data_IF_576603620985
#
_entry.id   IF_576603620985
#
_cell.length_a   1.000
_cell.length_b   1.000
_cell.length_c   1.000
_cell.angle_alpha   90.00
_cell.angle_beta   90.00
_cell.angle_gamma   90.00
#
_symmetry.space_group_name_H-M   'P 1'
#
loop_
_entity.id
_entity.type
_entity.pdbx_description
1 polymer ?
#
# COMPACT_ATOMS: atom_id res chain seq x y z
N UNK A 1 10.99 -13.52 59.87
CA UNK A 1 11.39 -12.63 59.44
C UNK A 1 11.15 -13.66 57.61
N UNK A 2 11.25 -12.97 56.73
CA UNK A 2 10.90 -13.57 55.58
C UNK A 2 11.83 -12.60 54.62
N UNK A 3 13.39 -13.03 54.20
CA UNK A 3 14.36 -11.98 53.32
C UNK A 3 13.33 -12.05 51.98
N UNK A 4 12.57 -10.99 51.49
CA UNK A 4 12.74 -10.45 50.05
C UNK A 4 13.33 -10.23 49.37
N UNK A 5 13.82 -11.47 48.17
CA UNK A 5 14.43 -11.66 46.90
C UNK A 5 14.40 -10.67 46.07
N UNK A 6 14.16 -8.98 46.02
CA UNK A 6 13.98 -8.09 44.78
C UNK A 6 15.01 -8.12 43.99
N UNK A 7 15.08 -9.36 43.04
CA UNK A 7 15.27 -9.31 41.95
C UNK A 7 15.45 -8.34 41.02
N UNK A 8 16.38 -7.34 41.03
CA UNK A 8 16.23 -6.24 39.82
C UNK A 8 16.47 -7.13 38.90
N UNK A 9 15.81 -6.94 37.77
CA UNK A 9 16.27 -7.00 36.27
C UNK A 9 16.05 -6.38 35.45
N UNK A 10 17.80 -6.09 35.22
CA UNK A 10 18.84 -5.20 34.73
C UNK A 10 17.71 -5.48 33.21
N UNK A 11 17.03 -4.60 33.19
CA UNK A 11 16.48 -4.62 30.99
C UNK A 11 17.89 -3.68 30.72
N UNK A 12 18.39 -5.21 29.87
CA UNK A 12 19.27 -4.99 28.98
C UNK A 12 18.99 -4.06 27.99
N UNK A 13 19.80 -2.91 27.68
CA UNK A 13 19.71 -2.09 26.88
C UNK A 13 20.65 -2.62 26.03
N UNK A 14 19.92 -3.29 24.92
CA UNK A 14 20.40 -4.05 23.49
C UNK A 14 21.07 -2.48 23.17
N UNK A 15 22.48 -2.36 22.34
CA UNK A 15 22.29 -1.54 21.73
C UNK A 15 21.27 -1.33 20.10
N UNK A 16 20.83 -0.18 19.95
CA UNK A 16 20.14 -0.36 18.94
C UNK A 16 20.97 -1.09 18.03
N UNK A 17 19.87 -1.79 16.91
CA UNK A 17 20.95 -2.67 15.82
C UNK A 17 21.49 -1.22 15.00
N UNK A 18 22.91 -1.47 14.98
CA UNK A 18 23.67 -0.71 14.03
C UNK A 18 22.82 -0.77 13.05
N UNK A 19 22.45 0.69 12.43
CA UNK A 19 21.51 0.32 10.99
C UNK A 19 22.17 0.22 9.79
N UNK A 20 21.79 -1.25 9.95
CA UNK A 20 22.87 -1.61 8.94
C UNK A 20 22.36 -1.13 7.44
N UNK A 21 23.17 -0.48 7.21
CA UNK A 21 22.37 -0.13 5.62
C UNK A 21 23.11 -1.08 4.39
N UNK A 22 21.93 -1.79 4.25
CA UNK A 22 21.99 -2.75 3.54
C UNK A 22 22.62 -2.08 2.24
N UNK A 23 23.84 -2.50 1.20
CA UNK A 23 24.29 -1.79 0.17
C UNK A 23 23.76 -2.61 -0.85
N UNK A 24 23.87 -1.67 -1.96
CA UNK A 24 22.85 -2.05 -3.33
C UNK A 24 22.28 -2.97 -3.96
N UNK A 25 23.83 -3.82 -3.95
CA UNK A 25 23.83 -5.16 -4.44
C UNK A 25 22.62 -6.11 -3.88
N UNK A 26 22.64 -5.91 -2.32
CA UNK A 26 21.83 -6.96 -1.65
C UNK A 26 20.25 -6.64 -1.47
N UNK A 27 20.25 -5.02 -1.86
CA UNK A 27 19.13 -4.68 -1.94
C UNK A 27 18.34 -4.93 -3.60
N UNK A 28 19.26 -4.72 -4.45
CA UNK A 28 18.74 -6.20 -5.13
C UNK A 28 18.70 -7.21 -5.72
N UNK A 29 19.50 -7.90 -4.80
CA UNK A 29 19.18 -9.33 -4.35
C UNK A 29 17.63 -10.12 -3.89
N UNK A 30 17.53 -8.47 -2.79
CA UNK A 30 16.47 -8.59 -1.73
C UNK A 30 14.73 -8.64 -3.02
N UNK A 31 15.51 -7.21 -4.12
CA UNK A 31 14.20 -6.99 -4.65
C UNK A 31 14.06 -8.28 -6.01
N UNK A 32 14.44 -8.88 -6.33
CA UNK A 32 14.60 -10.67 -7.34
C UNK A 32 13.90 -11.42 -6.54
N UNK A 33 14.97 -11.31 -5.23
CA UNK A 33 14.44 -12.71 -4.86
C UNK A 33 12.44 -12.38 -4.19
N UNK A 34 12.40 -11.25 -4.26
CA UNK A 34 10.87 -11.07 -3.60
C UNK A 34 9.77 -11.26 -4.59
N UNK A 35 10.19 -11.29 -6.06
CA UNK A 35 9.60 -11.27 -7.31
C UNK A 35 9.47 -12.62 -8.19
N UNK A 36 10.46 -13.64 -7.47
CA UNK A 36 11.23 -14.85 -8.18
C UNK A 36 9.44 -15.78 -7.86
N UNK A 37 9.96 -16.60 -8.63
CA UNK A 37 8.31 -17.27 -8.78
C UNK A 37 7.98 -18.50 -7.85
N UNK A 38 7.58 -18.75 -6.91
CA UNK A 38 7.69 -20.04 -6.00
C UNK A 38 7.03 -21.09 -6.10
N UNK A 39 8.26 -21.53 -6.23
CA UNK A 39 8.14 -23.54 -6.67
C UNK A 39 7.92 -23.77 -5.61
N UNK A 40 7.36 -25.41 -6.04
CA UNK A 40 6.17 -26.08 -4.94
C UNK A 40 7.09 -26.74 -3.94
N UNK A 41 8.48 -26.96 -4.79
CA UNK A 41 9.91 -28.41 -4.06
C UNK A 41 10.79 -27.24 -3.46
N UNK A 42 11.01 -26.08 -3.94
CA UNK A 42 12.39 -25.81 -2.99
C UNK A 42 11.67 -24.25 -1.86
N UNK A 43 12.52 -24.06 -0.91
CA UNK A 43 12.70 -22.90 -0.23
C UNK A 43 12.92 -21.82 -1.51
N UNK A 44 11.96 -21.00 -1.05
CA UNK A 44 11.68 -19.87 -1.63
C UNK A 44 13.37 -18.61 -1.75
N UNK A 45 13.71 -17.82 -2.32
CA UNK A 45 14.95 -17.64 -2.48
C UNK A 45 14.87 -16.39 -1.16
N UNK A 46 14.11 -15.17 -1.26
CA UNK A 46 13.96 -14.37 -0.56
C UNK A 46 13.93 -15.48 1.04
N UNK A 47 13.79 -16.35 1.03
CA UNK A 47 13.95 -16.57 2.63
C UNK A 47 15.39 -16.69 3.21
N UNK A 48 16.05 -17.20 2.70
CA UNK A 48 17.70 -17.05 2.54
C UNK A 48 18.35 -15.56 2.27
N UNK A 49 17.89 -15.03 2.08
CA UNK A 49 17.87 -13.59 2.10
C UNK A 49 17.86 -12.86 3.43
N UNK A 50 16.63 -13.09 3.81
CA UNK A 50 16.14 -12.54 5.13
C UNK A 50 17.02 -13.33 6.51
N UNK A 51 17.43 -14.49 6.34
CA UNK A 51 18.65 -15.78 6.87
C UNK A 51 20.06 -14.61 6.76
N UNK A 52 20.37 -14.10 5.76
CA UNK A 52 21.35 -14.15 5.45
C UNK A 52 21.54 -12.56 6.41
N UNK A 53 20.52 -11.57 6.26
CA UNK A 53 19.81 -10.19 6.55
C UNK A 53 20.37 -10.36 8.16
N UNK A 54 20.02 -11.51 8.82
CA UNK A 54 19.87 -12.24 10.19
C UNK A 54 21.68 -11.88 10.35
N UNK A 55 22.13 -12.97 9.58
CA UNK A 55 23.54 -13.62 9.93
C UNK A 55 24.94 -12.43 9.93
N UNK A 56 24.21 -11.27 8.99
CA UNK A 56 25.05 -10.02 8.92
C UNK A 56 25.08 -9.00 10.10
N UNK A 57 23.79 -9.07 10.50
CA UNK A 57 23.55 -8.50 12.09
C UNK A 57 24.26 -9.02 13.00
N UNK A 58 25.07 -9.88 12.94
CA UNK A 58 25.69 -10.02 14.23
C UNK A 58 24.88 -10.94 14.95
N UNK A 59 24.02 -11.31 14.77
CA UNK A 59 22.97 -12.19 15.97
C UNK A 59 22.94 -13.90 15.42
N UNK A 60 24.31 -14.20 16.06
CA UNK A 60 24.46 -16.54 15.81
C UNK A 60 23.18 -16.56 16.29
N UNK A 61 21.77 -16.13 17.10
CA UNK A 61 21.07 -16.90 17.69
C UNK A 61 19.50 -16.15 17.40
N UNK A 62 18.55 -17.25 16.22
CA UNK A 62 17.89 -16.41 16.06
C UNK A 62 16.77 -15.70 16.81
N UNK A 63 16.81 -16.50 17.95
CA UNK A 63 15.67 -16.47 19.07
C UNK A 63 16.13 -14.59 19.74
N UNK A 64 17.43 -14.29 19.61
CA UNK A 64 18.18 -13.05 19.81
C UNK A 64 17.78 -12.17 19.19
N UNK A 65 17.65 -12.31 17.79
CA UNK A 65 16.99 -11.53 16.81
C UNK A 65 15.64 -11.41 16.80
N UNK A 66 15.07 -12.28 16.89
CA UNK A 66 13.44 -12.52 17.19
C UNK A 66 12.77 -11.25 18.02
N UNK A 67 13.31 -11.23 19.35
CA UNK A 67 13.64 -10.97 20.78
C UNK A 67 13.54 -9.11 20.43
N UNK A 68 15.29 -9.08 19.61
CA UNK A 68 15.37 -7.19 19.58
C UNK A 68 14.28 -6.93 18.35
N UNK A 69 13.84 -7.63 17.65
CA UNK A 69 12.85 -7.14 16.46
C UNK A 69 11.24 -7.39 17.16
N UNK A 70 11.01 -8.11 18.44
CA UNK A 70 9.81 -7.80 18.82
C UNK A 70 9.12 -8.48 18.14
N UNK A 71 9.34 -10.22 18.22
CA UNK A 71 8.98 -10.82 17.63
C UNK A 71 9.09 -12.28 18.19
N UNK A 72 7.70 -13.24 18.06
CA UNK A 72 8.26 -14.49 18.79
C UNK A 72 10.06 -15.48 17.24
N UNK A 73 11.11 -16.26 18.48
CA UNK A 73 11.13 -17.14 17.32
C UNK A 73 10.88 -18.31 16.14
N UNK A 74 9.43 -18.21 16.79
CA UNK A 74 8.37 -19.27 15.64
C UNK A 74 8.41 -18.27 14.25
N UNK A 75 7.89 -16.54 14.57
CA UNK A 75 7.47 -15.93 13.75
C UNK A 75 8.36 -15.81 12.59
N UNK A 76 10.01 -15.65 13.21
CA UNK A 76 11.01 -15.33 12.42
C UNK A 76 11.22 -16.59 11.97
N UNK A 77 11.25 -17.54 12.33
CA UNK A 77 11.25 -18.99 11.36
C UNK A 77 10.62 -19.17 10.15
N UNK A 78 9.02 -18.76 10.33
CA UNK A 78 8.10 -18.55 9.25
C UNK A 78 8.26 -17.75 8.54
N UNK A 79 9.15 -16.53 8.75
CA UNK A 79 9.74 -15.85 7.86
C UNK A 79 11.05 -16.28 7.12
N UNK A 80 11.38 -16.98 7.25
CA UNK A 80 12.92 -17.55 6.91
C UNK A 80 12.65 -18.91 6.20
N UNK A 81 11.58 -19.53 6.65
CA UNK A 81 11.49 -20.59 5.62
C UNK A 81 9.95 -20.24 4.55
N UNK A 82 9.38 -19.78 4.80
CA UNK A 82 8.08 -19.33 4.26
C UNK A 82 7.32 -17.95 3.79
N UNK A 83 8.33 -17.17 3.65
CA UNK A 83 8.11 -15.33 3.46
C UNK A 83 7.19 -15.43 3.09
N UNK A 84 6.39 -16.16 2.04
CA UNK A 84 5.36 -15.76 1.00
C UNK A 84 4.02 -16.34 1.56
N UNK A 85 4.14 -17.23 2.73
CA UNK A 85 2.73 -17.47 3.25
C UNK A 85 2.52 -16.95 4.85
N UNK A 86 4.30 -16.18 5.18
CA UNK A 86 3.76 -15.08 6.72
C UNK A 86 2.56 -14.33 6.08
N UNK A 87 2.51 -13.97 7.05
CA UNK A 87 1.98 -12.04 6.78
C UNK A 87 2.74 -10.72 6.70
N UNK A 88 2.20 -9.96 6.08
CA UNK A 88 2.87 -8.88 5.67
C UNK A 88 3.58 -8.16 6.82
N UNK A 89 3.47 -8.25 7.81
CA UNK A 89 3.43 -7.43 9.13
C UNK A 89 5.10 -8.07 10.12
N UNK A 90 4.89 -9.07 10.04
CA UNK A 90 6.52 -9.69 10.37
C UNK A 90 7.57 -9.44 9.48
N UNK A 91 7.35 -8.99 8.10
CA UNK A 91 8.04 -8.57 7.00
C UNK A 91 8.37 -7.19 7.54
N UNK A 92 7.13 -6.67 7.39
CA UNK A 92 7.51 -4.95 7.47
C UNK A 92 8.25 -4.52 8.49
N UNK A 93 8.22 -5.36 9.71
CA UNK A 93 8.83 -4.95 11.18
C UNK A 93 10.56 -5.44 10.60
N UNK A 94 10.77 -6.48 10.17
CA UNK A 94 12.18 -7.31 9.65
C UNK A 94 12.57 -6.04 8.90
N UNK A 95 12.54 -5.72 8.01
CA UNK A 95 12.91 -4.64 6.82
C UNK A 95 13.16 -3.13 7.68
N UNK A 96 12.07 -2.72 8.40
CA UNK A 96 12.41 -2.10 8.84
C UNK A 96 13.67 -1.57 9.91
N UNK A 97 13.80 -2.88 10.49
CA UNK A 97 14.95 -2.81 11.47
C UNK A 97 16.43 -2.30 10.96
N UNK A 98 15.85 -3.14 9.42
CA UNK A 98 17.20 -2.56 8.89
C UNK A 98 17.03 -1.44 7.65
N UNK A 99 16.04 -0.45 7.92
CA UNK A 99 15.57 1.32 7.16
C UNK A 99 15.33 0.78 5.98
N UNK A 100 14.56 -0.56 5.66
CA UNK A 100 14.10 -1.02 3.90
C UNK A 100 12.68 -0.84 4.07
N UNK A 101 11.87 -0.81 3.32
CA UNK A 101 10.69 -0.64 2.85
C UNK A 101 10.45 -1.17 1.56
N UNK A 102 8.65 -1.94 1.46
CA UNK A 102 8.14 -2.57 0.29
C UNK A 102 7.43 -0.77 -0.29
N UNK A 103 7.95 -0.80 -1.67
CA UNK A 103 6.87 -0.51 -2.71
C UNK A 103 6.76 -0.98 -3.77
N UNK A 104 5.91 -0.30 -4.61
CA UNK A 104 5.45 -1.05 -6.31
C UNK A 104 6.73 -0.15 -7.27
N UNK A 105 7.20 -1.18 -8.50
CA UNK A 105 7.72 0.18 -9.35
C UNK A 105 6.02 0.55 -10.33
N UNK A 106 6.54 1.98 -10.15
CA UNK A 106 5.13 2.54 -10.99
C UNK A 106 6.06 3.27 -12.16
N UNK A 107 5.72 2.45 -13.29
CA UNK A 107 6.38 3.39 -14.55
C UNK A 107 5.79 4.55 -14.26
N UNK A 108 6.60 5.81 -15.04
CA UNK A 108 6.38 6.90 -15.36
C UNK A 108 6.53 7.77 -13.95
N UNK A 109 6.22 7.71 -12.73
CA UNK A 109 6.07 8.21 -11.87
C UNK A 109 7.49 8.80 -11.56
N UNK A 110 7.24 10.34 -10.92
CA UNK A 110 8.38 10.99 -10.97
C UNK A 110 8.62 10.60 -9.64
N UNK A 111 10.06 9.87 -8.99
CA UNK A 111 10.41 9.23 -8.08
C UNK A 111 11.60 10.44 -7.45
N UNK A 112 11.54 11.47 -8.14
CA UNK A 112 12.76 12.55 -7.58
C UNK A 112 12.39 12.66 -6.35
N UNK A 113 11.31 12.97 -5.84
CA UNK A 113 10.86 13.18 -4.19
C UNK A 113 10.64 12.53 -3.17
N UNK A 114 10.66 10.97 -4.16
CA UNK A 114 10.32 9.91 -3.47
C UNK A 114 9.67 9.25 -3.55
N UNK A 115 9.64 7.79 -2.80
CA UNK A 115 8.49 6.33 -3.31
C UNK A 115 6.86 6.49 -2.35
N UNK A 116 5.82 6.59 -3.20
CA UNK A 116 5.20 6.65 -2.05
C UNK A 116 5.10 5.14 -1.60
N UNK A 117 3.81 5.31 -0.18
CA UNK A 117 4.08 4.30 0.68
C UNK A 117 3.33 2.85 -0.26
N UNK A 118 3.48 1.84 0.00
CA UNK A 118 3.08 0.58 -0.87
C UNK A 118 1.69 0.25 -1.35
N UNK A 119 0.65 0.80 0.01
CA UNK A 119 -0.66 0.88 -0.14
C UNK A 119 -1.29 2.25 -1.48
N UNK A 120 -0.30 3.17 -1.13
CA UNK A 120 -0.92 4.27 -2.27
C UNK A 120 -0.31 4.14 -3.62
N UNK A 121 1.11 4.01 -3.87
CA UNK A 121 1.61 3.22 -5.12
C UNK A 121 0.60 1.86 -5.93
N UNK A 122 0.14 1.17 -4.78
CA UNK A 122 -0.21 0.23 -5.66
C UNK A 122 -2.19 0.31 -6.11
N UNK A 123 -2.30 1.91 -4.91
CA UNK A 123 -3.98 2.31 -5.98
C UNK A 123 -3.37 3.45 -6.76
N UNK A 124 -2.19 4.10 -6.86
CA UNK A 124 -1.89 4.68 -8.41
C UNK A 124 -1.90 3.79 -9.79
N UNK A 125 -1.10 2.90 -9.12
CA UNK A 125 -0.59 1.68 -10.28
C UNK A 125 -2.16 1.20 -10.72
N UNK A 126 -3.15 1.11 -9.95
CA UNK A 126 -4.40 0.67 -10.26
C UNK A 126 -5.62 1.64 -10.89
N UNK A 127 -5.54 2.79 -10.82
CA UNK A 127 -5.55 3.97 -10.91
C UNK A 127 -5.67 4.33 -12.58
N UNK A 128 -3.89 3.58 -13.16
CA UNK A 128 -3.32 4.43 -14.12
C UNK A 128 -4.15 3.27 -15.49
N UNK A 129 -4.30 1.90 -14.79
CA UNK A 129 -5.34 1.31 -15.65
C UNK A 129 -6.71 1.53 -15.49
N UNK A 130 -7.38 2.76 -16.43
CA UNK A 130 -8.57 3.35 -16.15
C UNK A 130 -9.43 1.99 -16.62
N UNK A 131 -9.64 1.26 -17.20
CA UNK A 131 -10.26 -0.12 -17.22
C UNK A 131 -10.33 -1.14 -16.62
N UNK A 132 -9.47 -0.86 -15.40
CA UNK A 132 -9.11 -1.98 -14.53
C UNK A 132 -10.19 -1.93 -13.27
N UNK A 133 -11.08 -2.26 -13.22
CA UNK A 133 -11.81 -1.81 -11.63
C UNK A 133 -11.18 -3.15 -10.68
N UNK A 134 -11.50 -3.20 -9.44
CA UNK A 134 -11.24 -3.83 -8.72
C UNK A 134 -11.68 -5.26 -9.06
N UNK A 135 -12.86 -5.51 -9.49
CA UNK A 135 -13.71 -6.74 -9.86
C UNK A 135 -12.73 -7.78 -10.98
N UNK A 136 -12.14 -7.07 -12.09
CA UNK A 136 -11.49 -7.70 -12.97
C UNK A 136 -10.28 -7.87 -12.37
N UNK A 137 -9.69 -7.11 -11.26
CA UNK A 137 -8.43 -7.27 -11.08
C UNK A 137 -8.39 -8.71 -10.24
N UNK A 138 -9.76 -8.83 -9.11
CA UNK A 138 -9.38 -9.95 -8.44
C UNK A 138 -9.63 -10.89 -9.20
N UNK A 139 -10.47 -11.07 -10.75
CA UNK A 139 -10.58 -12.23 -11.28
C UNK A 139 -9.46 -12.45 -11.72
N UNK A 140 -8.22 -11.47 -12.17
CA UNK A 140 -7.09 -11.87 -13.09
C UNK A 140 -6.19 -12.27 -12.24
N UNK A 141 -6.43 -11.41 -10.48
CA UNK A 141 -5.53 -12.53 -9.49
C UNK A 141 -6.02 -13.48 -8.37
N UNK A 142 -7.12 -13.72 -8.68
CA UNK A 142 -7.31 -14.89 -7.75
C UNK A 142 -7.58 -14.33 -6.78
N UNK A 143 -7.53 -13.11 -6.57
CA UNK A 143 -7.81 -13.05 -5.04
C UNK A 143 -8.99 -12.24 -4.65
N UNK A 144 -9.34 -12.39 -3.55
CA UNK A 144 -11.06 -12.22 -3.04
C UNK A 144 -10.69 -10.63 -3.01
N UNK A 145 -12.38 -10.27 -3.48
CA UNK A 145 -12.65 -8.35 -2.98
C UNK A 145 -11.85 -7.98 -1.90
N UNK A 146 -12.71 -8.63 -0.46
CA UNK A 146 -12.90 -8.05 0.68
C UNK A 146 -10.61 -7.51 0.91
N UNK A 147 -10.11 -8.53 0.20
CA UNK A 147 -8.69 -8.61 0.47
C UNK A 147 -8.07 -7.68 -0.37
N UNK A 148 -8.32 -7.16 -1.96
CA UNK A 148 -7.95 -6.37 -1.98
C UNK A 148 -8.73 -4.61 -1.71
N UNK A 149 -9.71 -4.84 -1.40
CA UNK A 149 -10.25 -3.38 -0.20
C UNK A 149 -9.42 -3.27 0.77
N UNK A 150 -9.17 -4.07 1.87
CA UNK A 150 -8.30 -3.72 3.21
C UNK A 150 -7.09 -3.36 2.54
N UNK A 151 -6.65 -3.94 1.35
CA UNK A 151 -4.91 -3.37 0.79
C UNK A 151 -5.05 -1.70 0.79
N UNK A 152 -5.55 -1.59 -0.13
CA UNK A 152 -6.44 -0.54 -0.26
C UNK A 152 -6.13 0.53 0.78
N UNK A 153 -7.25 0.17 1.92
CA UNK A 153 -7.36 1.04 2.77
C UNK A 153 -6.40 0.84 4.29
N UNK A 154 -4.66 0.32 3.54
CA UNK A 154 -3.82 0.09 4.13
C UNK A 154 -3.50 -0.77 5.22
N UNK A 155 -4.62 -1.81 5.45
CA UNK A 155 -4.63 -3.29 6.22
C UNK A 155 -3.53 -4.31 5.58
N UNK A 156 -2.75 -4.62 6.31
CA UNK A 156 -1.81 -5.27 6.22
C UNK A 156 -1.99 -6.66 5.60
N UNK A 157 -1.77 -7.30 4.15
CA UNK A 157 -2.22 -8.24 3.93
C UNK A 157 -1.45 -9.86 3.48
N UNK A 158 -1.11 -10.75 3.44
CA UNK A 158 0.20 -11.87 3.07
C UNK A 158 0.61 -11.31 1.84
N UNK A 159 1.87 -11.32 1.48
CA UNK A 159 3.17 -11.11 0.29
C UNK A 159 2.79 -11.90 -0.61
N UNK A 160 2.06 -13.07 -0.41
CA UNK A 160 1.98 -13.97 -1.42
C UNK A 160 0.13 -13.18 -2.34
N UNK A 161 -0.16 -13.20 -1.66
CA UNK A 161 -1.62 -11.98 -2.29
C UNK A 161 -1.08 -10.68 -2.52
N UNK A 162 -0.56 -9.51 -2.66
CA UNK A 162 0.16 -8.89 -2.98
C UNK A 162 0.96 -9.11 -4.00
N UNK A 163 1.43 -9.73 -4.42
CA UNK A 163 2.43 -10.64 -5.65
C UNK A 163 1.64 -10.70 -6.73
N UNK A 164 0.33 -11.55 -6.69
CA UNK A 164 -0.19 -11.93 -7.27
C UNK A 164 -1.34 -10.67 -7.69
N UNK A 165 -2.07 -9.81 -6.82
CA UNK A 165 -2.45 -8.79 -7.24
C UNK A 165 -1.69 -7.66 -8.64
N UNK A 166 -0.31 -7.87 -7.86
CA UNK A 166 0.77 -6.78 -8.53
C UNK A 166 1.06 -7.15 -9.70
N UNK A 167 1.16 -8.55 -10.06
CA UNK A 167 1.63 -9.27 -11.37
C UNK A 167 0.88 -9.41 -12.50
N UNK A 168 -0.77 -8.93 -12.06
CA UNK A 168 -1.94 -8.90 -12.59
C UNK A 168 -2.19 -7.61 -13.00
N UNK A 169 -1.46 -6.47 -12.42
CA UNK A 169 -1.64 -5.46 -13.00
C UNK A 169 -0.29 -5.21 -13.86
N UNK A 170 0.78 -5.79 -14.46
CA UNK A 170 2.07 -6.01 -15.25
C UNK A 170 3.34 -5.48 -14.14
N UNK A 171 2.84 -5.19 -13.01
CA UNK A 171 4.17 -4.48 -12.31
C UNK A 171 5.06 -5.74 -10.98
N UNK A 172 6.18 -4.72 -10.72
CA UNK A 172 6.86 -5.84 -9.62
C UNK A 172 6.91 -4.99 -8.55
N UNK A 173 7.13 -5.38 -7.07
CA UNK A 173 7.40 -5.19 -5.75
C UNK A 173 8.48 -4.76 -6.02
N UNK A 174 9.43 -3.84 -5.22
CA UNK A 174 10.71 -3.12 -5.19
C UNK A 174 10.92 -2.81 -4.10
N UNK A 175 12.28 -3.30 -3.08
CA UNK A 175 12.36 -2.31 -1.99
C UNK A 175 13.29 -1.54 -1.93
N UNK A 176 13.54 -0.66 -1.35
CA UNK A 176 13.62 0.78 -1.46
C UNK A 176 14.34 0.76 0.01
N UNK A 177 15.34 2.28 0.33
CA UNK A 177 15.50 2.63 1.28
C UNK A 177 14.25 3.56 2.45
N UNK A 178 14.08 3.10 3.63
CA UNK A 178 13.04 3.48 4.25
C UNK A 178 12.97 4.97 4.60
N UNK A 179 13.74 5.59 4.43
CA UNK A 179 14.03 7.12 3.96
C UNK A 179 13.89 7.91 3.17
N UNK A 180 13.28 7.04 1.40
CA UNK A 180 13.49 7.36 0.50
C UNK A 180 11.41 7.22 0.29
N UNK A 181 10.84 6.66 1.17
CA UNK A 181 9.60 6.55 1.11
C UNK A 181 8.71 7.50 2.04
N UNK A 182 8.01 8.20 1.10
CA UNK A 182 6.93 9.45 1.66
C UNK A 182 5.85 9.26 1.95
N UNK A 183 5.01 9.41 3.06
CA UNK A 183 3.45 9.21 3.49
C UNK A 183 3.18 10.32 2.57
N UNK A 184 2.21 10.29 1.96
CA UNK A 184 1.61 11.16 0.72
C UNK A 184 2.11 12.93 0.81
N UNK A 185 3.25 13.27 -0.28
CA UNK A 185 3.20 14.66 -0.16
C UNK A 185 1.94 15.41 -0.62
N UNK A 186 1.45 15.79 0.27
CA UNK A 186 0.45 17.66 0.70
C UNK A 186 1.96 18.31 0.30
N UNK A 187 2.06 18.97 -0.26
CA UNK A 187 2.91 20.21 -0.25
C UNK A 187 1.31 21.06 0.02
N UNK A 188 1.05 21.53 0.77
CA UNK A 188 -0.27 22.81 1.22
C UNK A 188 0.93 23.81 1.07
N UNK A 189 0.45 24.23 -0.89
CA UNK A 189 0.53 25.39 -0.91
C UNK A 189 -1.29 26.26 -0.65
N UNK A 190 -0.62 26.67 0.28
CA UNK A 190 -1.84 27.77 1.41
C UNK A 190 -1.33 28.95 -0.15
N UNK A 191 -2.62 29.10 -0.11
CA UNK A 191 -2.92 30.40 -1.00
C UNK A 191 -4.21 30.32 -1.01
N UNK A 192 -5.28 30.80 0.08
CA UNK A 192 -6.50 31.92 -0.10
C UNK A 192 -7.67 31.80 -1.03
N UNK A 193 -8.76 31.46 -0.55
CA UNK A 193 -9.88 31.91 -0.71
C UNK A 193 -10.78 32.14 0.12
N UNK A 194 -11.33 33.76 0.65
CA UNK A 194 -11.86 33.70 1.87
C UNK A 194 -13.35 33.37 2.02
N UNK A 195 -13.45 33.14 3.34
CA UNK A 195 -14.79 33.41 4.26
C UNK A 195 -15.92 34.26 3.15
N UNK A 196 -16.88 32.76 3.30
CA UNK A 196 -18.45 33.48 3.36
C UNK A 196 -19.30 34.18 4.49
N UNK A 197 -19.18 34.90 5.06
CA UNK A 197 -19.79 35.19 6.34
C UNK A 197 -21.49 34.86 6.27
N UNK A 198 -21.93 33.90 7.53
CA UNK A 198 -23.17 34.55 7.67
C UNK A 198 -23.74 35.53 7.44
N UNK A 199 -25.03 36.13 7.27
CA UNK A 199 -26.19 36.96 8.14
C UNK A 199 -27.45 36.92 6.98
N UNK A 200 -28.29 36.03 7.51
CA UNK A 200 -29.69 36.60 8.27
C UNK A 200 -31.01 37.02 7.45
N UNK A 201 -32.07 37.00 8.11
CA UNK A 201 -33.40 36.36 7.57
C UNK A 201 -34.26 36.44 7.19
N UNK A 202 -35.47 35.64 7.23
CA UNK A 202 -37.32 35.60 7.08
C UNK A 202 -37.73 36.81 6.23
N UNK A 203 -38.30 35.83 5.07
CA UNK A 203 -39.99 36.95 5.01
C UNK A 203 -40.76 35.98 4.37
N UNK A 204 -41.99 36.02 3.98
CA UNK A 204 -42.98 34.85 3.53
C UNK A 204 -43.59 35.14 2.78
N UNK A 205 -43.85 34.21 1.80
CA UNK A 205 -44.86 34.19 0.63
C UNK A 205 -45.29 33.58 0.00
N UNK A 206 -46.89 32.71 0.25
CA UNK A 206 -47.53 32.16 -0.30
C UNK A 206 -47.48 31.98 -1.62
N UNK A 207 -47.21 30.43 -2.60
CA UNK A 207 -47.72 30.34 -3.86
C UNK A 207 -47.54 28.71 -4.03
N UNK A 208 -48.94 27.88 -3.86
CA UNK A 208 -48.83 26.41 -4.42
C UNK A 208 -48.34 25.58 -4.76
N UNK A 209 -47.61 24.23 -4.74
CA UNK A 209 -47.16 23.65 -5.79
C UNK A 209 -47.78 22.90 -6.41
N UNK A 210 -47.49 22.37 -7.60
CA UNK A 210 -48.12 21.67 -8.59
C UNK A 210 -47.34 20.13 -8.07
N UNK A 211 -48.71 19.17 -8.21
CA UNK A 211 -48.28 17.89 -7.35
C UNK A 211 -46.76 16.80 -8.24
N UNK A 212 -45.89 16.95 -7.92
CA UNK A 212 -45.05 15.88 -7.64
C UNK A 212 -45.10 14.80 -7.77
N UNK A 213 -45.99 14.51 -8.85
CA UNK A 213 -45.83 12.43 -8.86
C UNK A 213 -44.24 11.71 -8.91
N UNK A 214 -44.54 11.68 -7.62
CA UNK A 214 -43.14 10.17 -8.14
C UNK A 214 -43.23 9.36 -9.25
N UNK A 215 -41.91 9.48 -9.95
CA UNK A 215 -42.02 8.71 -11.47
C UNK A 215 -42.32 7.27 -10.82
N UNK A 216 -43.44 6.89 -11.75
CA UNK A 216 -43.51 5.14 -11.34
C UNK A 216 -42.28 4.33 -11.45
N UNK A 217 -42.32 3.13 -11.30
CA UNK A 217 -40.85 2.34 -11.73
C UNK A 217 -41.23 1.96 -13.33
N UNK A 218 -42.62 1.80 -13.50
CA UNK A 218 -42.61 1.75 -15.21
C UNK A 218 -41.41 2.91 -15.60
N UNK A 219 -41.99 3.54 -15.54
CA UNK A 219 -40.71 5.03 -16.02
C UNK A 219 -39.26 5.27 -15.92
N UNK A 220 -38.81 4.23 -15.07
CA UNK A 220 -37.60 3.96 -15.73
C UNK A 220 -36.73 2.42 -16.25
N UNK A 221 -37.96 1.85 -16.81
CA UNK A 221 -37.81 0.94 -18.00
C UNK A 221 -37.73 1.12 -19.04
N UNK A 222 -37.46 2.36 -19.67
CA UNK A 222 -37.03 3.02 -20.72
C UNK A 222 -35.95 3.54 -20.98
N UNK A 223 -35.13 2.21 -20.85
CA UNK A 223 -33.98 1.84 -21.84
C UNK A 223 -33.29 3.29 -21.64
N UNK A 224 -31.80 3.59 -20.73
CA UNK A 224 -30.92 3.88 -20.79
C UNK A 224 -29.90 2.89 -21.15
N UNK A 225 -29.41 3.01 -22.43
CA UNK A 225 -28.81 1.91 -23.50
C UNK A 225 -27.47 1.81 -22.20
N UNK A 226 -27.06 0.22 -21.74
CA UNK A 226 -25.96 0.48 -21.32
C UNK A 226 -25.06 1.25 -22.00
N UNK A 227 -24.12 2.20 -20.82
CA UNK A 227 -23.03 2.98 -21.29
C UNK A 227 -22.14 2.47 -22.01
N UNK A 228 -21.26 2.87 -23.13
CA UNK A 228 -20.46 2.63 -23.78
C UNK A 228 -19.50 2.56 -23.03
N UNK A 229 -18.43 1.00 -23.37
CA UNK A 229 -17.15 1.08 -22.80
C UNK A 229 -16.27 2.05 -22.77
N UNK A 230 -16.20 3.75 -23.92
CA UNK A 230 -15.74 4.48 -23.49
C UNK A 230 -16.29 5.33 -22.32
N UNK A 231 -17.40 5.61 -22.13
CA UNK A 231 -18.16 6.44 -21.29
C UNK A 231 -18.22 5.55 -19.99
N UNK A 232 -18.01 4.38 -19.71
CA UNK A 232 -18.04 3.31 -18.46
C UNK A 232 -16.24 4.31 -18.01
N UNK A 233 -15.24 3.58 -19.05
CA UNK A 233 -13.79 4.29 -18.24
C UNK A 233 -13.81 5.40 -18.34
N UNK A 234 -14.15 6.35 -18.81
CA UNK A 234 -14.16 7.87 -18.55
C UNK A 234 -14.58 8.13 -17.21
N UNK A 235 -15.76 7.54 -16.55
CA UNK A 235 -16.47 7.33 -15.41
C UNK A 235 -15.51 7.15 -14.61
N UNK A 236 -14.50 5.99 -14.67
CA UNK A 236 -13.87 5.43 -13.41
C UNK A 236 -12.73 6.20 -13.91
N UNK A 237 -12.16 6.80 -14.66
CA UNK A 237 -11.26 7.44 -14.85
C UNK A 237 -11.19 8.98 -14.11
N UNK A 238 -11.92 9.86 -14.58
CA UNK A 238 -12.57 10.55 -13.34
C UNK A 238 -12.88 10.45 -11.90
N UNK A 239 -12.85 9.49 -11.54
CA UNK A 239 -13.30 8.92 -10.04
C UNK A 239 -11.92 8.91 -9.53
N UNK A 240 -10.96 7.86 -10.48
CA UNK A 240 -9.62 7.91 -9.72
C UNK A 240 -8.58 8.61 -9.77
N UNK A 241 -9.09 10.03 -10.73
CA UNK A 241 -8.69 11.43 -10.33
C UNK A 241 -8.92 11.98 -9.36
N UNK A 242 -10.09 11.55 -8.81
CA UNK A 242 -10.66 12.43 -7.34
C UNK A 242 -9.44 11.37 -6.40
N UNK A 243 -9.30 10.49 -6.50
CA UNK A 243 -9.31 9.65 -5.72
C UNK A 243 -7.28 9.69 -5.36
N UNK A 244 -6.92 9.71 -6.13
CA UNK A 244 -5.53 9.58 -6.36
C UNK A 244 -5.12 11.04 -7.31
N UNK A 245 -5.61 12.43 -6.60
CA UNK A 245 -5.24 13.89 -6.84
C UNK A 245 -3.41 13.75 -7.52
N UNK A 246 -2.90 13.81 -5.98
CA UNK A 246 -1.63 13.55 -6.09
C UNK A 246 -0.49 12.87 -7.63
N UNK A 247 -1.08 11.58 -7.96
CA UNK A 247 -0.54 11.14 -8.92
C UNK A 247 -0.56 11.17 -10.39
N UNK A 248 -2.03 12.07 -10.32
CA UNK A 248 -2.62 12.63 -11.68
C UNK A 248 -1.55 13.75 -11.75
N UNK A 249 -1.32 14.35 -10.67
CA UNK A 249 -0.53 15.86 -10.66
C UNK A 249 1.42 15.47 -10.92
N UNK A 250 1.63 14.57 -10.26
CA UNK A 250 2.82 14.00 -10.99
C UNK A 250 2.57 13.17 -12.87
N UNK A 251 1.85 12.71 -13.16
CA UNK A 251 1.73 12.41 -14.05
C UNK A 251 1.64 13.77 -15.33
N UNK A 252 0.29 14.60 -14.76
CA UNK A 252 0.00 16.03 -15.91
C UNK A 252 1.01 16.74 -16.19
N UNK A 253 2.50 16.82 -15.40
CA UNK A 253 3.43 17.82 -15.53
C UNK A 253 4.37 16.93 -16.74
N UNK A 254 4.23 15.73 -17.30
CA UNK A 254 4.82 15.16 -18.37
C UNK A 254 3.90 15.15 -19.44
N UNK A 255 2.81 15.41 -19.72
CA UNK A 255 1.86 15.39 -20.97
C UNK A 255 1.43 16.93 -20.82
N UNK A 256 2.19 17.22 -22.08
CA UNK A 256 1.35 18.66 -22.32
C UNK A 256 -0.35 17.94 -22.94
N UNK A 257 -1.13 18.67 -22.35
CA UNK A 257 -2.36 18.49 -22.90
C UNK A 257 -2.54 19.16 -23.82
N UNK A 258 -2.15 18.35 -25.07
CA UNK A 258 -2.42 19.20 -26.61
C UNK A 258 -4.42 19.85 -26.34
N UNK A 259 -4.14 20.91 -26.27
CA UNK A 259 -5.50 21.60 -26.54
C UNK A 259 -6.06 21.36 -27.83
#
# INVERSE_FOLDING_TARGET
>A
MYLTHSGTQKTAKTPPLKRLRVGRKLLHELTDAVNSPATASKAHPLGDMLKQLRIDAGAAKRYQFASVLGMTDQTLQKLESQPLKSGSQPMFKLLESFGLALTLEVPDLDISFGYPELHEAFFALRCRNADLTQRELCVASGVARSTLQNFESGKPIKLSMLLKMVNAMGARVMMVPADQVKAGIVAEDDSSNETLHRHDPVSAGTSTPPESRAPSLADKADAAAPPSEQERADRIARANVKRAPWYWDGARRRWPVAS
#
